data_IF_528661619531
#
_entry.id   IF_528661619531
#
_cell.length_a   1.000
_cell.length_b   1.000
_cell.length_c   1.000
_cell.angle_alpha   90.00
_cell.angle_beta   90.00
_cell.angle_gamma   90.00
#
_symmetry.space_group_name_H-M   'P 1'
#
loop_
_entity.id
_entity.type
_entity.pdbx_description
1 polymer ?
#
# COMPACT_ATOMS: atom_id res chain seq x y z
N UNK A 1 25.87 -14.11 13.98
CA UNK A 1 25.03 -12.32 13.68
C UNK A 1 25.69 -12.30 12.30
N UNK A 2 24.68 -12.99 10.89
CA UNK A 2 25.35 -12.77 9.85
C UNK A 2 25.20 -11.35 8.87
N UNK A 3 26.33 -10.55 8.66
CA UNK A 3 26.63 -9.27 7.58
C UNK A 3 25.97 -9.46 6.49
N UNK A 4 24.36 -9.42 6.29
CA UNK A 4 24.22 -8.88 4.93
C UNK A 4 24.37 -8.02 4.72
N UNK A 5 25.79 -7.87 3.86
CA UNK A 5 26.01 -6.86 3.13
C UNK A 5 25.23 -6.39 2.10
N UNK A 6 25.26 -5.20 1.71
CA UNK A 6 24.22 -4.65 0.44
C UNK A 6 24.94 -5.07 -0.53
N UNK A 7 24.69 -5.54 -1.65
CA UNK A 7 25.46 -6.01 -3.09
C UNK A 7 25.67 -4.79 -3.72
N UNK A 8 26.95 -4.54 -4.31
CA UNK A 8 27.58 -3.18 -4.93
C UNK A 8 26.67 -3.01 -5.41
N UNK A 9 26.35 -1.99 -6.40
CA UNK A 9 25.28 -1.24 -6.91
C UNK A 9 23.66 -1.46 -7.18
N UNK A 10 23.33 -1.72 -6.46
CA UNK A 10 22.11 -1.73 -6.19
C UNK A 10 21.30 -0.57 -5.61
N UNK A 11 20.92 0.36 -6.23
CA UNK A 11 20.13 1.08 -5.46
C UNK A 11 18.91 1.39 -5.58
N UNK A 12 18.37 1.11 -4.45
CA UNK A 12 16.60 0.87 -3.99
C UNK A 12 15.95 2.13 -4.24
N UNK A 13 15.79 2.72 -5.98
CA UNK A 13 14.52 3.55 -6.29
C UNK A 13 13.35 2.95 -5.40
N UNK A 14 13.04 3.56 -4.64
CA UNK A 14 11.49 3.68 -3.49
C UNK A 14 10.87 4.84 -4.52
N UNK A 15 9.88 4.21 -5.08
CA UNK A 15 9.21 5.47 -5.94
C UNK A 15 7.98 5.88 -5.42
N UNK A 16 7.41 6.90 -4.63
CA UNK A 16 6.48 7.72 -4.04
C UNK A 16 5.25 6.93 -5.14
N UNK A 17 4.56 6.11 -4.00
CA UNK A 17 3.51 5.32 -4.77
C UNK A 17 2.61 6.62 -4.75
N UNK A 18 1.86 6.31 -6.16
CA UNK A 18 0.92 7.74 -6.42
C UNK A 18 -0.50 7.38 -6.13
N UNK A 19 -1.36 8.21 -5.74
CA UNK A 19 -2.48 8.09 -5.75
C UNK A 19 -3.13 7.32 -6.54
N UNK A 20 -3.86 6.94 -6.45
CA UNK A 20 -4.78 6.16 -7.69
C UNK A 20 -6.08 7.34 -8.38
N UNK A 21 -6.67 7.15 -8.95
CA UNK A 21 -7.79 7.75 -9.59
C UNK A 21 -9.03 7.38 -8.10
N UNK A 22 -9.31 6.39 -8.29
CA UNK A 22 -10.16 5.67 -7.47
C UNK A 22 -10.03 6.01 -5.63
N UNK A 23 -8.27 6.20 -5.54
CA UNK A 23 -8.10 6.95 -3.69
C UNK A 23 -8.02 8.12 -3.87
N UNK A 24 -7.95 8.90 -5.15
CA UNK A 24 -8.44 10.46 -5.23
C UNK A 24 -9.70 10.36 -5.06
N UNK A 25 -10.77 10.07 -5.77
CA UNK A 25 -12.18 9.69 -5.41
C UNK A 25 -12.38 9.97 -3.75
N UNK A 26 -12.35 8.96 -3.43
CA UNK A 26 -12.15 7.94 -2.11
C UNK A 26 -12.27 9.23 -1.08
N UNK A 27 -11.13 10.08 -0.95
CA UNK A 27 -10.10 11.18 -0.62
C UNK A 27 -11.52 12.58 -0.73
N UNK A 28 -11.32 12.27 -2.06
CA UNK A 28 -12.36 13.52 -2.18
C UNK A 28 -13.79 13.79 -1.28
N UNK A 29 -14.25 12.37 -1.29
CA UNK A 29 -15.76 12.21 -0.88
C UNK A 29 -15.82 12.25 0.84
N UNK A 30 -14.51 12.28 1.60
CA UNK A 30 -14.41 11.98 2.77
C UNK A 30 -14.63 13.03 3.34
N UNK A 31 -13.50 14.34 2.36
CA UNK A 31 -13.23 15.97 2.55
C UNK A 31 -14.63 16.37 2.56
N UNK A 32 -15.69 16.11 1.67
CA UNK A 32 -16.81 16.93 1.58
C UNK A 32 -17.74 16.03 2.56
N UNK A 33 -17.71 15.42 2.81
CA UNK A 33 -18.50 14.50 4.10
C UNK A 33 -18.20 15.41 5.54
N UNK A 34 -16.89 15.62 5.55
CA UNK A 34 -16.39 15.83 6.92
C UNK A 34 -16.87 17.56 7.04
N UNK A 35 -16.41 18.41 5.64
CA UNK A 35 -16.90 19.59 5.33
C UNK A 35 -18.02 20.35 5.91
N UNK A 36 -19.22 19.00 5.25
CA UNK A 36 -21.09 19.10 5.51
C UNK A 36 -21.35 18.50 6.68
N UNK A 37 -20.64 18.06 7.45
CA UNK A 37 -21.02 16.84 8.22
C UNK A 37 -20.32 17.73 10.06
N UNK A 38 -19.29 17.66 9.73
CA UNK A 38 -18.44 18.17 10.76
C UNK A 38 -18.05 15.99 11.52
N UNK A 39 -18.36 15.62 10.86
CA UNK A 39 -18.56 14.12 11.53
C UNK A 39 -17.46 12.82 10.44
N UNK A 40 -16.35 12.43 11.49
CA UNK A 40 -15.83 11.10 10.00
C UNK A 40 -16.45 10.29 9.21
N UNK A 41 -16.16 10.55 8.67
CA UNK A 41 -17.13 8.91 7.56
C UNK A 41 -16.02 8.38 7.80
N UNK A 42 -17.35 6.66 8.63
CA UNK A 42 -16.48 5.52 8.66
C UNK A 42 -16.61 4.55 7.67
N UNK A 43 -14.84 4.02 7.32
CA UNK A 43 -14.65 3.65 5.81
C UNK A 43 -14.44 2.15 6.49
N UNK A 44 -15.03 1.46 5.70
CA UNK A 44 -14.49 -0.28 5.86
C UNK A 44 -13.50 -0.58 5.32
N UNK A 45 -12.14 -0.76 6.00
CA UNK A 45 -10.45 -0.94 5.77
C UNK A 45 -10.85 -2.14 5.73
N UNK A 46 -10.79 -2.34 4.08
CA UNK A 46 -10.60 -4.00 3.48
C UNK A 46 -8.66 -4.30 4.02
N UNK A 47 -9.02 -4.87 4.75
CA UNK A 47 -7.57 -5.35 5.32
C UNK A 47 -7.45 -6.42 4.13
N UNK A 48 -6.19 -5.97 3.38
CA UNK A 48 -5.53 -6.58 2.48
C UNK A 48 -5.30 -7.86 2.84
N UNK A 49 -5.93 -9.04 2.92
CA UNK A 49 -5.08 -10.23 3.13
C UNK A 49 -3.90 -10.51 2.31
N UNK A 50 -3.21 -10.95 3.38
CA UNK A 50 -1.50 -11.21 3.05
C UNK A 50 -1.95 -12.31 1.68
N UNK A 51 -1.17 -11.94 0.47
CA UNK A 51 -1.33 -12.56 -0.41
C UNK A 51 -0.26 -13.70 0.33
N UNK A 52 -0.70 -14.88 -0.10
CA UNK A 52 -0.09 -16.45 0.30
C UNK A 52 0.57 -16.44 -0.94
N UNK A 53 2.17 -16.15 -0.75
CA UNK A 53 3.26 -16.62 -1.38
C UNK A 53 3.00 -17.92 -1.63
N UNK A 54 2.40 -18.17 -3.21
CA UNK A 54 2.63 -19.74 -3.86
C UNK A 54 4.16 -20.07 -3.71
N UNK A 55 4.34 -21.04 -2.55
CA UNK A 55 6.27 -21.60 -2.84
C UNK A 55 5.79 -22.01 -4.59
N UNK A 56 6.80 -22.12 -5.56
CA UNK A 56 7.00 -22.81 -6.58
C UNK A 56 8.02 -23.62 -6.00
N UNK A 57 7.61 -25.25 -6.56
CA UNK A 57 8.25 -26.07 -6.10
C UNK A 57 9.57 -26.07 -7.17
N UNK A 58 10.83 -26.31 -6.56
CA UNK A 58 12.13 -26.25 -7.56
C UNK A 58 11.69 -27.72 -7.90
N UNK A 59 11.51 -28.48 -9.37
CA UNK A 59 11.92 -29.26 -9.91
C UNK A 59 13.70 -28.84 -10.30
N UNK A 60 14.34 -30.00 -9.49
CA UNK A 60 15.63 -30.93 -10.39
C UNK A 60 16.64 -31.54 -9.47
#
# INVERSE_FOLDING_TARGET
MGYIREPKGVDFVVDPKPLTEKDRGIISEIIAYYKATGRKKRIAVRNRTAGTIKKQKAKH
#
